data_IF_918070713705
#
_entry.id   IF_918070713705
#
_cell.length_a   1.000
_cell.length_b   1.000
_cell.length_c   1.000
_cell.angle_alpha   90.00
_cell.angle_beta   90.00
_cell.angle_gamma   90.00
#
_symmetry.space_group_name_H-M   'P 1'
#
loop_
_entity.id
_entity.type
_entity.pdbx_description
1 polymer ?
#
# COMPACT_ATOMS: atom_id res chain seq x y z
N UNK A 1 -14.96 -16.67 22.40
CA UNK A 1 -14.66 -16.83 21.02
C UNK A 1 -13.83 -15.67 20.48
N UNK A 2 -12.58 -15.83 20.10
CA UNK A 2 -12.17 -14.56 19.51
C UNK A 2 -12.07 -14.81 17.92
N UNK A 3 -11.68 -13.58 17.16
CA UNK A 3 -11.64 -13.44 15.53
C UNK A 3 -10.29 -13.43 15.48
N UNK A 4 -9.41 -13.83 15.02
CA UNK A 4 -7.93 -13.39 14.43
C UNK A 4 -8.26 -13.30 12.92
N UNK A 5 -8.59 -12.48 12.91
CA UNK A 5 -8.52 -11.43 11.28
C UNK A 5 -6.53 -11.62 10.67
N UNK A 6 -6.77 -12.55 9.57
CA UNK A 6 -5.37 -12.23 9.30
C UNK A 6 -4.97 -11.32 7.72
N UNK A 7 -3.80 -11.32 6.88
CA UNK A 7 -4.20 -10.25 5.66
C UNK A 7 -4.41 -11.17 4.19
N UNK A 8 -5.44 -10.97 3.77
CA UNK A 8 -5.57 -11.88 2.10
C UNK A 8 -3.82 -11.80 1.88
N UNK A 9 -3.51 -11.37 1.24
CA UNK A 9 -2.39 -10.78 0.52
C UNK A 9 -1.30 -11.96 1.16
N UNK A 10 -0.76 -12.18 2.72
CA UNK A 10 -0.22 -12.88 3.62
C UNK A 10 -1.16 -13.84 4.48
N UNK A 11 -1.55 -14.34 4.26
CA UNK A 11 -2.67 -15.11 5.59
C UNK A 11 -1.90 -15.84 6.08
N UNK A 12 -0.36 -15.98 5.80
CA UNK A 12 0.33 -17.02 6.61
C UNK A 12 1.19 -15.71 7.67
N UNK A 13 1.01 -14.79 7.53
CA UNK A 13 1.80 -13.77 8.45
C UNK A 13 1.02 -13.36 9.73
N UNK A 14 1.00 -14.88 10.78
CA UNK A 14 0.45 -14.30 11.87
C UNK A 14 1.05 -13.93 12.90
N UNK A 15 0.13 -12.77 13.44
CA UNK A 15 0.68 -11.79 14.65
C UNK A 15 1.16 -12.21 16.18
N UNK A 16 2.34 -11.63 16.02
CA UNK A 16 3.30 -12.84 17.10
C UNK A 16 2.69 -12.65 18.59
N UNK A 17 2.13 -11.21 18.55
CA UNK A 17 1.36 -10.95 19.82
C UNK A 17 -0.35 -12.08 20.17
N UNK A 18 -0.70 -12.45 18.97
CA UNK A 18 -1.54 -13.88 19.04
C UNK A 18 -1.03 -15.34 19.91
N UNK A 19 0.06 -15.14 19.31
CA UNK A 19 0.74 -16.58 20.26
C UNK A 19 0.14 -16.45 21.55
N UNK A 20 0.14 -17.36 21.79
CA UNK A 20 -0.39 -17.86 23.23
C UNK A 20 -1.88 -17.11 24.13
N UNK A 21 -2.22 -16.59 23.13
CA UNK A 21 -3.43 -15.81 23.46
C UNK A 21 -4.79 -17.00 22.84
N UNK A 22 -4.72 -17.60 21.64
CA UNK A 22 -5.23 -18.20 21.27
C UNK A 22 -5.65 -19.53 21.98
N UNK A 23 -6.74 -20.14 22.26
CA UNK A 23 -7.14 -20.75 22.72
C UNK A 23 -8.10 -21.89 22.16
N UNK A 24 -8.53 -23.44 22.55
CA UNK A 24 -9.56 -23.58 22.52
C UNK A 24 -9.89 -24.44 20.37
N UNK A 25 -11.11 -24.36 20.39
CA UNK A 25 -11.50 -25.29 18.81
C UNK A 25 -10.95 -24.06 17.97
N UNK A 26 -10.57 -24.31 16.52
CA UNK A 26 -9.95 -23.50 15.80
C UNK A 26 -11.11 -23.86 14.55
N UNK A 27 -11.64 -22.46 14.32
CA UNK A 27 -12.52 -22.54 13.08
C UNK A 27 -12.11 -21.72 12.01
N UNK A 28 -12.28 -22.02 10.51
CA UNK A 28 -11.94 -21.28 9.15
C UNK A 28 -13.15 -20.92 8.57
N UNK A 29 -13.30 -19.86 8.24
CA UNK A 29 -13.86 -19.18 6.86
C UNK A 29 -13.48 -20.06 5.44
N UNK A 30 -14.37 -19.27 4.88
CA UNK A 30 -13.93 -20.68 3.23
C UNK A 30 -12.68 -20.18 2.80
N UNK A 31 -12.34 -18.69 2.78
CA UNK A 31 -11.51 -17.85 2.06
C UNK A 31 -9.85 -18.12 2.69
N UNK A 32 -9.99 -18.84 3.80
CA UNK A 32 -8.53 -19.08 4.48
C UNK A 32 -7.82 -20.32 3.67
N UNK A 33 -6.66 -20.09 3.44
CA UNK A 33 -6.03 -21.10 2.42
C UNK A 33 -5.53 -22.40 2.62
N UNK A 34 -6.15 -23.37 2.88
CA UNK A 34 -5.38 -24.73 3.40
C UNK A 34 -4.29 -24.91 4.03
N UNK A 35 -3.12 -24.31 3.59
CA UNK A 35 -1.76 -24.06 4.04
C UNK A 35 -1.74 -23.49 5.37
N UNK A 36 -2.70 -22.33 5.42
CA UNK A 36 -3.08 -21.76 6.96
C UNK A 36 -3.40 -22.57 8.00
N UNK A 37 -4.43 -23.95 7.50
CA UNK A 37 -5.21 -24.53 8.29
C UNK A 37 -4.01 -25.34 9.05
N UNK A 38 -3.37 -26.41 8.05
CA UNK A 38 -3.05 -27.59 8.82
C UNK A 38 -2.30 -27.88 10.16
N UNK A 39 -1.40 -26.54 9.92
CA UNK A 39 -0.56 -26.30 11.39
C UNK A 39 -1.37 -25.33 12.43
N UNK A 40 -2.33 -24.84 12.03
CA UNK A 40 -2.93 -23.92 13.36
C UNK A 40 -3.03 -24.10 14.27
N UNK A 41 -3.20 -25.39 15.10
CA UNK A 41 -3.30 -25.98 15.95
C UNK A 41 -2.19 -25.77 16.80
N UNK A 42 -1.28 -26.05 16.45
CA UNK A 42 -0.04 -25.68 17.03
C UNK A 42 0.56 -24.28 17.71
N UNK A 43 -0.61 -23.26 17.39
CA UNK A 43 -0.41 -22.18 18.17
C UNK A 43 -1.27 -21.57 19.25
N UNK A 44 -2.56 -22.97 19.53
CA UNK A 44 -3.24 -22.71 20.31
C UNK A 44 -2.91 -23.21 21.42
N UNK A 45 -3.40 -22.33 22.76
CA UNK A 45 -3.32 -22.99 24.05
C UNK A 45 -4.36 -23.80 24.29
N UNK A 46 -4.61 -24.85 25.52
CA UNK A 46 -5.45 -25.56 26.05
C UNK A 46 -6.38 -24.27 26.34
N UNK A 47 -7.84 -25.10 26.15
CA UNK A 47 -8.92 -23.43 26.62
C UNK A 47 -9.98 -23.91 25.94
N UNK A 48 -11.15 -23.55 26.90
CA UNK A 48 -12.63 -23.85 25.81
C UNK A 48 -13.32 -22.62 25.35
N UNK A 49 -12.27 -21.39 25.13
CA UNK A 49 -12.78 -20.32 24.31
C UNK A 49 -12.26 -20.88 22.57
N UNK A 50 -13.48 -20.74 21.64
CA UNK A 50 -12.75 -21.23 20.91
C UNK A 50 -12.24 -19.96 19.37
N UNK A 51 -11.57 -20.03 18.38
CA UNK A 51 -11.05 -19.15 17.72
C UNK A 51 -12.07 -19.55 16.29
N UNK A 52 -12.15 -18.21 15.49
CA UNK A 52 -12.55 -17.85 14.16
C UNK A 52 -11.65 -17.08 13.37
N UNK A 53 -10.92 -18.01 12.55
CA UNK A 53 -9.99 -17.72 11.74
C UNK A 53 -10.30 -16.84 10.57
N UNK A 54 -9.86 -15.95 9.63
CA UNK A 54 -10.88 -15.01 8.57
C UNK A 54 -9.60 -13.85 8.00
N UNK A 55 -9.71 -14.14 6.95
CA UNK A 55 -8.80 -12.72 6.40
C UNK A 55 -10.21 -12.45 5.02
N UNK A 56 -11.38 -12.19 5.61
CA UNK A 56 -12.25 -11.34 4.86
C UNK A 56 -13.26 -10.99 6.40
N UNK A 57 -12.82 -9.97 6.89
CA UNK A 57 -14.07 -8.83 7.56
C UNK A 57 -15.01 -8.84 6.98
N UNK A 58 -15.47 -8.76 6.19
CA UNK A 58 -16.58 -8.69 5.66
C UNK A 58 -17.59 -10.10 5.92
N UNK A 59 -17.09 -11.12 6.30
CA UNK A 59 -17.51 -12.33 6.36
C UNK A 59 -18.75 -12.52 7.12
N UNK A 60 -19.90 -12.80 6.93
CA UNK A 60 -21.23 -12.69 7.66
C UNK A 60 -20.89 -13.22 9.42
N UNK A 61 -19.93 -14.20 9.50
CA UNK A 61 -19.82 -14.83 10.91
C UNK A 61 -18.46 -14.29 11.48
N UNK A 62 -17.73 -13.62 10.99
CA UNK A 62 -16.72 -12.34 11.53
C UNK A 62 -17.80 -10.92 12.21
N UNK A 63 -18.78 -10.56 11.13
CA UNK A 63 -19.86 -9.55 11.74
C UNK A 63 -20.47 -9.67 12.91
N UNK A 64 -20.73 -11.24 12.68
CA UNK A 64 -21.61 -11.20 13.63
C UNK A 64 -21.01 -11.46 15.01
N UNK A 65 -19.59 -11.98 15.20
CA UNK A 65 -18.82 -11.60 16.43
C UNK A 65 -18.45 -11.03 16.46
N UNK A 66 -18.24 -9.98 16.01
CA UNK A 66 -17.82 -8.58 15.96
C UNK A 66 -18.73 -7.82 16.66
N UNK A 67 -19.79 -7.87 16.17
CA UNK A 67 -21.06 -7.34 16.63
C UNK A 67 -21.66 -7.79 18.11
N UNK A 68 -20.82 -9.08 18.21
CA UNK A 68 -21.45 -9.78 19.84
C UNK A 68 -20.52 -9.24 20.66
N UNK A 69 -19.53 -8.42 20.45
CA UNK A 69 -18.49 -7.61 21.11
C UNK A 69 -17.12 -8.95 21.30
N UNK A 70 -17.21 -10.07 20.60
CA UNK A 70 -16.04 -10.58 20.88
C UNK A 70 -14.50 -10.13 20.69
N UNK A 71 -13.61 -10.66 21.29
CA UNK A 71 -12.33 -10.21 21.15
C UNK A 71 -11.64 -10.42 19.25
N UNK A 72 -11.61 -9.04 18.91
CA UNK A 72 -10.61 -9.31 17.60
C UNK A 72 -8.73 -9.11 17.74
N UNK A 73 -8.41 -9.95 17.28
CA UNK A 73 -6.78 -10.19 17.09
C UNK A 73 -6.49 -9.81 15.66
N UNK A 74 -6.55 -8.40 14.48
CA UNK A 74 -5.77 -8.40 13.54
C UNK A 74 -4.54 -8.07 13.28
N UNK A 75 -4.48 -8.98 12.49
CA UNK A 75 -2.85 -8.55 11.68
C UNK A 75 -2.52 -7.10 10.94
N UNK A 76 -1.68 -6.30 11.98
CA UNK A 76 -1.11 -5.37 11.55
C UNK A 76 -0.82 -5.00 10.04
N UNK A 77 -0.46 -6.11 8.83
CA UNK A 77 -0.35 -5.76 7.90
C UNK A 77 -1.61 -5.67 6.94
N UNK A 78 -3.05 -5.55 7.89
CA UNK A 78 -4.27 -5.67 7.16
C UNK A 78 -4.12 -3.94 6.92
N UNK A 79 -3.05 -3.12 8.08
CA UNK A 79 -3.03 -1.42 7.41
C UNK A 79 -2.29 -0.96 6.47
N UNK A 80 -2.96 -0.94 5.45
CA UNK A 80 -1.88 -0.54 3.50
C UNK A 80 -2.41 0.11 3.67
N UNK A 81 -2.72 1.62 3.83
CA UNK A 81 -3.32 3.07 3.30
C UNK A 81 -2.81 2.84 1.70
N UNK A 82 -1.55 2.37 1.16
CA UNK A 82 -1.14 2.38 -0.05
C UNK A 82 -2.07 1.44 -0.88
N UNK A 83 -1.89 -0.03 -0.41
CA UNK A 83 -2.43 -0.70 -1.16
C UNK A 83 -3.76 -0.92 -1.12
N UNK A 84 -4.39 -0.55 -0.07
CA UNK A 84 -6.26 0.35 -0.77
C UNK A 84 -6.20 1.14 -1.34
N UNK A 85 -5.12 2.86 -1.51
CA UNK A 85 -5.95 3.39 -2.76
C UNK A 85 -5.37 2.71 -4.01
N UNK A 86 -5.02 1.39 -3.99
CA UNK A 86 -4.15 0.93 -5.39
C UNK A 86 -5.84 -0.13 -5.75
N UNK A 87 -6.25 -0.84 -4.48
CA UNK A 87 -7.32 -1.41 -4.60
C UNK A 87 -8.29 -0.42 -5.15
N UNK A 88 -9.05 0.45 -4.41
CA UNK A 88 -10.00 1.48 -4.64
C UNK A 88 -9.57 1.92 -5.99
N UNK A 89 -8.39 2.55 -6.62
CA UNK A 89 -8.05 2.72 -7.99
C UNK A 89 -8.64 1.62 -9.05
N UNK A 90 -8.23 0.40 -9.15
CA UNK A 90 -8.41 -0.70 -9.66
C UNK A 90 -10.17 -1.05 -9.97
N UNK A 91 -10.74 -0.81 -8.71
CA UNK A 91 -12.05 -0.96 -8.05
C UNK A 91 -12.68 -0.08 -8.70
N UNK A 92 -12.59 1.74 -8.81
CA UNK A 92 -12.95 2.52 -9.47
C UNK A 92 -13.05 2.24 -10.96
N UNK A 93 -12.13 1.65 -11.63
CA UNK A 93 -11.88 1.72 -13.03
C UNK A 93 -12.48 0.78 -13.60
N UNK A 94 -12.90 -0.59 -12.67
CA UNK A 94 -13.71 -1.91 -12.88
C UNK A 94 -15.08 -1.60 -13.33
N UNK A 95 -15.77 -0.98 -12.23
CA UNK A 95 -16.95 -0.18 -12.55
C UNK A 95 -17.65 1.04 -13.11
N UNK A 96 -16.70 2.31 -12.44
CA UNK A 96 -16.85 3.83 -12.95
C UNK A 96 -16.94 3.72 -14.83
N UNK A 97 -18.00 4.67 -15.35
CA UNK A 97 -17.85 5.07 -16.49
C UNK A 97 -16.86 5.85 -16.89
N UNK A 98 -16.30 6.76 -15.84
CA UNK A 98 -15.58 7.67 -16.21
C UNK A 98 -14.34 7.26 -16.00
N UNK A 99 -13.74 6.61 -15.35
CA UNK A 99 -12.88 6.19 -14.46
C UNK A 99 -12.24 5.04 -15.93
N UNK A 100 -12.83 4.35 -16.43
CA UNK A 100 -12.98 3.50 -17.29
C UNK A 100 -12.39 4.06 -18.67
N UNK A 101 -13.00 5.05 -19.45
CA UNK A 101 -13.29 5.83 -20.21
C UNK A 101 -11.82 7.02 -20.29
N UNK A 102 -10.80 6.98 -19.69
CA UNK A 102 -9.80 7.50 -19.02
C UNK A 102 -8.69 6.84 -20.19
N UNK A 103 -8.01 8.11 -20.35
CA UNK A 103 -6.80 7.90 -21.20
C UNK A 103 -5.69 8.59 -20.59
N UNK A 104 -4.26 8.36 -20.71
CA UNK A 104 -3.09 8.74 -20.46
C UNK A 104 -3.61 10.66 -20.78
N UNK A 105 -3.92 10.46 -21.74
CA UNK A 105 -3.97 12.00 -22.75
C UNK A 105 -5.11 12.98 -21.69
N UNK A 106 -6.18 11.80 -21.85
CA UNK A 106 -7.17 13.15 -21.04
C UNK A 106 -6.60 13.26 -19.81
N UNK A 107 -6.39 12.59 -19.16
CA UNK A 107 -5.68 12.89 -17.69
C UNK A 107 -4.88 13.97 -17.56
N UNK A 108 -4.34 14.43 -18.59
CA UNK A 108 -3.12 15.20 -18.80
C UNK A 108 -3.58 16.92 -17.81
N UNK A 109 -4.60 17.35 -18.43
CA UNK A 109 -5.48 18.70 -18.01
C UNK A 109 -5.86 18.46 -16.09
N UNK A 110 -5.79 17.75 -16.04
CA UNK A 110 -6.45 17.38 -14.62
C UNK A 110 -4.94 17.53 -13.67
N UNK A 111 -4.31 16.36 -14.18
CA UNK A 111 -2.79 16.65 -13.54
C UNK A 111 -1.77 17.63 -13.63
N UNK A 112 -2.01 19.05 -14.60
CA UNK A 112 -1.65 20.01 -14.66
C UNK A 112 -2.75 21.36 -14.17
N UNK A 113 -3.80 20.69 -13.44
CA UNK A 113 -4.82 21.19 -12.26
C UNK A 113 -4.33 21.13 -10.80
N UNK A 114 -4.26 19.66 -10.92
CA UNK A 114 -3.68 19.59 -9.15
C UNK A 114 -2.44 19.71 -9.18
N UNK A 115 -1.27 19.62 -10.15
CA UNK A 115 0.28 20.28 -9.54
C UNK A 115 0.08 21.90 -9.43
N UNK A 116 -0.68 22.64 -10.08
CA UNK A 116 -1.19 24.36 -9.86
C UNK A 116 -1.45 24.47 -8.39
N UNK A 117 -2.45 23.25 -7.83
CA UNK A 117 -3.20 23.78 -7.36
C UNK A 117 -2.41 23.12 -5.38
N UNK A 118 -1.66 22.25 -5.79
CA UNK A 118 -0.10 22.08 -4.80
C UNK A 118 0.29 23.04 -5.05
N UNK A 119 1.15 23.64 -5.92
CA UNK A 119 1.78 24.85 -5.75
C UNK A 119 1.45 25.81 -5.24
N UNK A 120 0.03 26.29 -4.97
CA UNK A 120 -0.57 27.23 -4.65
C UNK A 120 -0.66 27.20 -3.13
N UNK A 121 -1.48 25.82 -2.88
CA UNK A 121 -1.43 25.48 -0.98
C UNK A 121 -0.21 25.85 -0.64
N UNK A 122 1.14 25.00 -1.16
CA UNK A 122 2.77 25.75 -0.50
C UNK A 122 2.37 27.13 -0.72
N UNK A 123 1.93 27.75 -1.25
CA UNK A 123 2.57 29.79 -1.73
C UNK A 123 1.38 29.79 -0.56
N UNK A 124 0.23 29.04 0.33
CA UNK A 124 -0.34 29.58 1.14
C UNK A 124 -0.04 28.99 2.22
N UNK A 125 0.61 28.14 2.62
CA UNK A 125 1.30 27.26 3.82
C UNK A 125 2.11 28.23 4.17
N UNK A 126 2.85 28.68 3.55
CA UNK A 126 4.20 29.92 4.13
C UNK A 126 3.36 31.03 4.68
N UNK A 127 2.03 31.36 4.84
CA UNK A 127 1.70 32.60 5.57
C UNK A 127 0.67 31.93 6.46
N UNK A 128 0.23 30.69 6.51
CA UNK A 128 -1.05 30.10 7.84
C UNK A 128 -0.44 28.87 8.17
N UNK A 129 0.45 27.84 7.60
CA UNK A 129 1.22 26.85 8.14
C UNK A 129 -0.10 25.72 8.38
N UNK A 130 -1.01 25.77 7.10
CA UNK A 130 -1.90 24.54 6.99
C UNK A 130 -1.52 23.44 6.38
N UNK A 131 -1.39 22.38 7.14
CA UNK A 131 -0.64 20.82 6.72
C UNK A 131 -2.17 20.71 6.14
N UNK A 132 -3.12 20.75 6.18
CA UNK A 132 -4.46 19.81 5.87
C UNK A 132 -4.46 20.10 4.45
N UNK A 133 -4.27 21.23 3.75
CA UNK A 133 -4.50 21.56 2.43
C UNK A 133 -2.85 21.29 1.61
N UNK A 134 -1.81 20.94 2.28
CA UNK A 134 -1.02 20.18 1.26
C UNK A 134 -1.41 18.94 1.50
N UNK A 135 -1.64 18.20 2.72
CA UNK A 135 -2.03 16.68 2.03
C UNK A 135 -2.98 16.19 1.19
N UNK A 136 -4.22 17.22 1.12
CA UNK A 136 -5.17 17.01 0.41
C UNK A 136 -4.52 16.83 -1.12
N UNK A 137 -3.85 18.08 -1.36
CA UNK A 137 -3.13 18.42 -2.95
C UNK A 137 -2.68 17.08 -3.32
N UNK A 138 -1.39 16.58 -2.38
CA UNK A 138 -0.83 15.34 -2.45
C UNK A 138 -1.53 14.08 -2.79
N UNK A 139 -2.35 14.29 -2.61
CA UNK A 139 -3.59 12.98 -2.49
C UNK A 139 -4.04 13.25 -3.75
N UNK A 140 -4.40 14.50 -4.57
CA UNK A 140 -5.23 14.47 -5.54
C UNK A 140 -3.92 14.29 -6.36
N UNK A 141 -2.44 14.54 -6.47
CA UNK A 141 -1.52 15.02 -7.52
C UNK A 141 -1.59 12.84 -7.45
N UNK A 142 -1.02 12.62 -6.08
CA UNK A 142 -0.96 10.95 -6.06
C UNK A 142 -2.14 10.01 -6.99
N UNK A 143 -3.18 10.63 -6.73
CA UNK A 143 -4.42 9.92 -7.42
C UNK A 143 -3.83 9.92 -9.39
N UNK A 144 -3.27 11.06 -9.71
CA UNK A 144 -3.17 11.23 -11.08
C UNK A 144 -2.03 9.86 -11.26
N UNK A 145 -1.22 10.00 -10.54
CA UNK A 145 -0.35 8.76 -10.66
C UNK A 145 -0.68 7.21 -10.66
N UNK A 146 -1.96 7.01 -9.90
CA UNK A 146 -2.52 5.49 -9.73
C UNK A 146 -3.36 5.47 -10.90
N UNK A 147 -3.74 6.49 -11.75
CA UNK A 147 -4.82 6.67 -12.73
C UNK A 147 -3.81 6.26 -13.81
N UNK A 148 -2.50 6.34 -14.14
CA UNK A 148 -1.82 6.40 -14.96
C UNK A 148 -0.82 4.80 -14.91
N UNK A 149 -0.74 4.55 -13.97
CA UNK A 149 -0.47 3.03 -13.44
C UNK A 149 -1.69 2.21 -13.74
N UNK A 150 -2.90 2.11 -13.41
CA UNK A 150 -4.19 1.59 -13.87
C UNK A 150 -4.31 1.48 -15.04
N UNK A 151 -4.50 2.37 -15.81
CA UNK A 151 -4.32 2.60 -17.59
C UNK A 151 -3.48 1.60 -18.10
N UNK A 152 -1.69 1.29 -17.56
CA UNK A 152 -0.76 0.99 -17.77
C UNK A 152 -0.91 -0.69 -17.50
N UNK A 153 -1.58 -0.99 -16.50
CA UNK A 153 -1.75 -2.11 -15.69
C UNK A 153 -2.93 -3.09 -16.78
N UNK A 154 -3.98 -2.39 -17.34
CA UNK A 154 -5.03 -2.65 -18.30
C UNK A 154 -5.05 -3.27 -19.55
N UNK A 155 -3.25 -2.23 -19.52
CA UNK A 155 -2.72 -2.67 -21.25
C UNK A 155 -1.08 -4.11 -21.20
N UNK A 156 -1.36 -4.44 -19.47
CA UNK A 156 -0.30 -5.22 -19.47
C UNK A 156 1.48 -4.71 -19.64
N UNK A 157 1.16 -3.65 -19.07
CA UNK A 157 2.76 -2.85 -19.45
C UNK A 157 3.17 -2.97 -18.58
N UNK A 158 2.52 -2.18 -17.41
CA UNK A 158 3.41 -1.93 -15.99
C UNK A 158 2.58 -1.67 -14.97
N UNK A 159 2.55 -1.70 -13.55
CA UNK A 159 1.37 -1.18 -12.40
C UNK A 159 1.88 -0.20 -11.55
N UNK A 160 1.53 -0.22 -10.76
CA UNK A 160 2.07 1.10 -9.71
C UNK A 160 3.15 0.81 -8.56
N UNK A 161 3.49 -0.94 -8.60
CA UNK A 161 4.44 -1.22 -8.13
C UNK A 161 5.99 -1.10 -8.84
N UNK A 162 5.39 -1.09 -10.07
CA UNK A 162 6.47 -0.88 -11.46
C UNK A 162 6.61 0.76 -11.31
N UNK A 163 6.01 1.10 -10.78
CA UNK A 163 6.25 2.86 -11.01
C UNK A 163 7.10 2.83 -9.66
N UNK A 164 6.74 2.16 -8.43
CA UNK A 164 7.27 2.37 -7.09
C UNK A 164 9.03 1.87 -6.84
N UNK A 165 9.34 0.65 -8.21
CA UNK A 165 10.36 0.14 -8.09
C UNK A 165 11.67 0.44 -9.11
N UNK A 166 10.64 1.48 -9.99
CA UNK A 166 11.98 2.46 -11.22
C UNK A 166 11.70 3.51 -10.63
N UNK A 167 11.17 4.44 -9.55
CA UNK A 167 11.90 5.02 -8.10
C UNK A 167 12.79 4.75 -7.65
N UNK A 168 13.04 3.63 -7.23
CA UNK A 168 14.24 3.04 -6.42
C UNK A 168 15.21 3.03 -7.17
N UNK A 169 15.05 2.08 -7.88
CA UNK A 169 16.01 2.05 -9.26
C UNK A 169 16.51 2.96 -9.58
N UNK A 170 16.21 4.11 -10.16
CA UNK A 170 16.77 5.24 -10.34
C UNK A 170 17.33 6.17 -8.87
N UNK A 171 17.00 5.94 -8.21
CA UNK A 171 17.77 6.17 -6.54
C UNK A 171 19.27 5.59 -6.14
N UNK A 172 19.08 4.39 -6.56
CA UNK A 172 19.97 3.29 -6.16
C UNK A 172 21.30 3.84 -7.52
N UNK A 173 21.09 4.08 -8.59
CA UNK A 173 21.73 4.29 -9.37
C UNK A 173 22.21 6.29 -9.72
N UNK A 174 21.42 6.59 -9.20
CA UNK A 174 22.13 8.38 -8.81
C UNK A 174 21.87 9.00 -7.59
N UNK A 175 21.48 8.30 -6.40
CA UNK A 175 21.71 8.92 -4.97
C UNK A 175 22.51 7.12 -4.33
N UNK A 176 23.63 6.58 -4.43
CA UNK A 176 23.47 5.38 -4.19
C UNK A 176 23.83 5.49 -2.93
N UNK A 177 24.48 6.37 -2.04
CA UNK A 177 24.95 6.45 -0.39
C UNK A 177 23.43 6.65 -0.04
N UNK A 178 22.32 6.55 -0.60
CA UNK A 178 21.15 6.11 0.26
C UNK A 178 21.04 4.33 0.31
N UNK A 179 22.01 4.02 -0.14
CA UNK A 179 21.75 2.34 -0.08
C UNK A 179 23.06 1.60 0.44
N UNK A 180 24.40 2.12 0.17
CA UNK A 180 25.76 1.41 0.97
C UNK A 180 26.51 1.98 2.51
N UNK A 181 25.11 1.85 3.42
CA UNK A 181 25.58 2.19 4.37
C UNK A 181 25.89 3.62 4.94
N UNK A 182 26.12 4.50 3.99
CA UNK A 182 26.16 5.36 4.56
C UNK A 182 24.98 6.11 5.72
N UNK A 183 25.77 6.69 6.84
CA UNK A 183 24.63 7.14 8.06
C UNK A 183 25.13 8.91 8.05
N UNK A 184 26.12 9.67 7.81
CA UNK A 184 26.61 10.83 8.00
C UNK A 184 25.68 11.92 6.86
N UNK A 185 25.26 13.02 6.90
CA UNK A 185 24.63 13.77 5.76
C UNK A 185 25.77 13.77 4.68
N UNK A 186 25.56 13.73 3.35
CA UNK A 186 26.50 13.45 2.09
C UNK A 186 26.32 15.22 1.74
N UNK A 187 27.48 16.03 1.55
CA UNK A 187 27.38 17.41 1.34
C UNK A 187 27.02 17.46 -0.38
N UNK A 188 25.96 18.56 -0.43
CA UNK A 188 24.95 18.54 -1.66
C UNK A 188 26.05 18.61 -3.04
N UNK A 189 27.30 19.27 -2.84
CA UNK A 189 27.77 19.41 -3.88
C UNK A 189 28.42 17.88 -4.65
N UNK A 190 28.05 17.13 -3.63
CA UNK A 190 28.70 15.41 -3.84
C UNK A 190 27.06 14.68 -4.45
N UNK A 191 26.31 15.05 -3.71
CA UNK A 191 25.18 14.46 -3.74
C UNK A 191 24.68 15.34 -5.78
N UNK A 192 25.03 16.13 -5.90
CA UNK A 192 25.11 16.91 -7.43
C UNK A 192 25.75 15.90 -8.63
N UNK A 193 27.19 15.93 -8.02
CA UNK A 193 27.91 15.12 -9.05
C UNK A 193 27.50 13.70 -9.19
N UNK A 194 27.13 12.84 -8.03
CA UNK A 194 26.53 11.83 -8.36
C UNK A 194 25.23 11.92 -9.11
N UNK A 195 24.61 12.85 -8.85
CA UNK A 195 22.79 12.77 -9.86
C UNK A 195 23.60 12.49 -11.64
N UNK A 196 24.49 13.82 -11.44
CA UNK A 196 24.89 14.29 -13.36
C UNK A 196 25.00 12.89 -13.43
N UNK A 197 26.51 11.88 -12.87
CA UNK A 197 26.84 11.03 -13.71
C UNK A 197 25.88 9.38 -13.61
N UNK A 198 24.73 9.85 -12.83
CA UNK A 198 24.26 8.31 -12.89
C UNK A 198 23.09 8.75 -13.92
N UNK A 199 22.47 9.66 -14.01
CA UNK A 199 21.84 10.66 -15.57
C UNK A 199 22.69 10.04 -16.75
N UNK A 200 23.76 10.17 -16.75
CA UNK A 200 24.64 9.82 -18.19
C UNK A 200 24.51 8.58 -18.42
N UNK A 201 24.60 7.42 -17.37
CA UNK A 201 24.69 6.16 -17.34
C UNK A 201 23.30 5.63 -17.85
N UNK A 202 22.27 5.94 -16.90
CA UNK A 202 20.87 5.61 -17.51
C UNK A 202 20.46 5.79 -19.04
N UNK A 203 21.18 6.73 -19.25
CA UNK A 203 20.77 7.70 -20.41
C UNK A 203 21.78 6.24 -21.82
N UNK A 204 22.41 5.99 -21.37
CA UNK A 204 23.18 4.59 -22.24
C UNK A 204 22.73 3.27 -22.58
N UNK A 205 21.43 2.97 -21.59
CA UNK A 205 20.45 1.52 -20.97
C UNK A 205 19.83 1.69 -22.00
N UNK A 206 19.05 3.28 -22.37
CA UNK A 206 17.85 3.34 -23.26
C UNK A 206 17.84 3.37 -24.71
N UNK A 207 19.20 3.02 -25.06
CA UNK A 207 19.39 3.21 -26.89
C UNK A 207 19.30 1.89 -27.52
#
# INVERSE_FOLDING_TARGET
MTVLLLDARWPTLIPLHAVGRLSGPVSFTDEVPISVRWDFDSLLVEGEEGVLVSTNELDPQVQELIAAGHEVIAASSRVDPVGEAVQVMERAYSIGEWESSQTHRSLLPYLAEETAEFADAVGDWERDGDDEALLSELGDVFLQVLFHAEIASRRGAFDFGDVAASFVDKLRVRSPYLFDGTTSQVPIEEQERLWEIGKAQGKTRDV
#
